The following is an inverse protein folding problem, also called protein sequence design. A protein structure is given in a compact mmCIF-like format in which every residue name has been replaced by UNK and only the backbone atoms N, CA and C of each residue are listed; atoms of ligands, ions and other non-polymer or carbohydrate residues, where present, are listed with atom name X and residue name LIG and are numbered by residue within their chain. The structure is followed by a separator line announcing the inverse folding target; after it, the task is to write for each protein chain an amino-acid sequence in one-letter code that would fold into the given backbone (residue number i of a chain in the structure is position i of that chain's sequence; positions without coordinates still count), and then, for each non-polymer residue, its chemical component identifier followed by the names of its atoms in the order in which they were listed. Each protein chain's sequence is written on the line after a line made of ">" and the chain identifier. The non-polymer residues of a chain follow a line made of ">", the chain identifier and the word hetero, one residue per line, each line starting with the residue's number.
data_IF_708392720662
#
_entry.id   IF_708392720662
#
_cell.length_a   1.000
_cell.length_b   1.000
_cell.length_c   1.000
_cell.angle_alpha   90.00
_cell.angle_beta   90.00
_cell.angle_gamma   90.00
#
_symmetry.space_group_name_H-M   'P 1'
#
loop_
_entity.id
_entity.type
_entity.pdbx_description
1 polymer ?
#
# COMPACT_ATOMS: atom_id res chain seq x y z
N UNK A 1 -16.57 13.36 13.99
CA UNK A 1 -16.58 12.84 12.59
C UNK A 1 -15.09 12.71 12.17
N UNK A 2 -14.78 11.27 12.24
CA UNK A 2 -13.29 10.70 11.16
C UNK A 2 -13.71 11.02 10.01
N UNK A 3 -13.38 12.16 9.43
CA UNK A 3 -13.04 12.30 7.87
C UNK A 3 -12.84 11.46 7.34
N UNK A 4 -12.68 10.63 6.14
CA UNK A 4 -11.70 9.52 5.62
C UNK A 4 -11.03 10.26 4.68
N UNK A 5 -11.06 11.40 4.54
CA UNK A 5 -9.79 12.27 3.63
C UNK A 5 -8.92 12.22 5.03
N UNK A 6 -8.72 11.85 5.79
CA UNK A 6 -7.37 11.89 6.69
C UNK A 6 -6.52 10.93 6.94
N UNK A 7 -6.18 10.26 5.54
CA UNK A 7 -5.11 9.58 5.35
C UNK A 7 -3.95 10.97 4.51
N UNK A 8 -3.33 11.23 5.19
CA UNK A 8 -2.19 12.11 4.79
C UNK A 8 -1.04 11.31 4.24
N UNK A 9 -1.20 11.16 2.63
CA UNK A 9 -0.65 10.34 1.93
C UNK A 9 0.71 11.51 1.34
N UNK A 10 2.08 11.25 1.38
CA UNK A 10 3.17 12.26 0.74
C UNK A 10 2.26 11.67 -0.89
N UNK A 11 3.53 12.31 -1.70
CA UNK A 11 3.41 12.21 -2.87
C UNK A 11 3.87 10.91 -3.50
N UNK A 12 5.11 10.50 -2.71
CA UNK A 12 5.48 9.21 -2.99
C UNK A 12 4.91 8.10 -2.86
N UNK A 13 4.08 8.43 -1.30
CA UNK A 13 3.38 6.80 -1.19
C UNK A 13 1.93 6.75 -2.13
N UNK A 14 1.22 7.98 -2.28
CA UNK A 14 0.29 8.31 -3.91
C UNK A 14 0.43 7.52 -4.88
N UNK A 15 1.79 8.07 -5.36
CA UNK A 15 2.70 6.96 -6.83
C UNK A 15 2.79 5.81 -6.63
N UNK A 16 3.26 5.39 -5.29
CA UNK A 16 3.18 3.59 -5.01
C UNK A 16 2.08 3.07 -4.95
N UNK A 17 0.85 3.64 -4.38
CA UNK A 17 -0.21 3.45 -4.00
C UNK A 17 -0.79 3.14 -5.22
N UNK A 18 -0.90 4.08 -6.74
CA UNK A 18 -0.95 4.27 -7.44
C UNK A 18 -0.53 3.32 -8.83
N UNK A 19 0.75 2.79 -8.36
CA UNK A 19 1.42 1.42 -8.65
C UNK A 19 1.26 0.16 -8.50
N UNK A 20 0.89 -0.26 -7.09
CA UNK A 20 -0.29 -1.24 -6.80
C UNK A 20 -1.46 -1.43 -7.50
N UNK A 21 -1.85 -0.27 -7.65
CA UNK A 21 -3.51 -0.43 -8.60
C UNK A 21 -3.08 -0.67 -10.07
N UNK A 22 -2.35 -0.35 -10.73
CA UNK A 22 -1.79 -0.23 -11.86
C UNK A 22 -1.56 -2.19 -12.44
N UNK A 23 -0.67 -3.04 -10.83
CA UNK A 23 0.21 -3.87 -10.86
C UNK A 23 -1.24 -5.28 -10.76
N UNK A 24 -2.73 -4.68 -10.31
CA UNK A 24 -3.58 -5.37 -10.47
C UNK A 24 -4.09 -5.34 -9.01
N UNK A 25 -3.67 -4.51 -8.20
CA UNK A 25 -4.05 -4.44 -6.71
C UNK A 25 -3.00 -5.03 -5.60
N UNK A 26 -2.06 -5.76 -6.73
CA UNK A 26 -0.97 -6.26 -5.53
C UNK A 26 0.16 -6.12 -6.13
N UNK A 27 0.93 -6.10 -5.18
CA UNK A 27 2.60 -5.60 -5.71
C UNK A 27 3.51 -6.62 -4.36
N UNK A 28 4.69 -7.15 -5.55
CA UNK A 28 5.36 -7.62 -4.96
C UNK A 28 6.59 -6.33 -4.23
N UNK A 29 7.08 -6.56 -3.04
CA UNK A 29 8.25 -5.22 -2.77
C UNK A 29 9.27 -6.28 -1.93
N UNK A 30 9.89 -5.99 -2.92
CA UNK A 30 11.56 -6.53 -2.59
C UNK A 30 13.04 -5.16 -2.16
N UNK A 31 12.34 -4.34 -2.53
CA UNK A 31 13.45 -3.10 -2.17
C UNK A 31 13.05 -2.71 -1.03
N UNK A 32 14.20 -1.67 -0.22
CA UNK A 32 14.00 -1.32 1.20
C UNK A 32 12.70 0.23 1.21
N UNK A 33 13.27 0.85 0.22
CA UNK A 33 12.42 1.89 -0.16
C UNK A 33 10.75 1.94 -0.22
N UNK A 34 10.36 0.73 -1.38
CA UNK A 34 9.29 0.32 -1.20
C UNK A 34 8.56 0.12 -0.30
N UNK A 35 9.50 -1.20 0.63
CA UNK A 35 8.87 -1.14 2.23
C UNK A 35 8.47 -0.17 2.82
N UNK A 36 9.32 0.67 2.87
CA UNK A 36 8.99 1.98 3.40
C UNK A 36 7.94 2.77 3.31
N UNK A 37 7.65 2.63 2.21
CA UNK A 37 6.36 3.46 1.27
C UNK A 37 5.13 2.51 1.54
N UNK A 38 5.14 1.04 1.51
CA UNK A 38 4.00 0.29 1.82
C UNK A 38 3.88 0.13 3.19
N UNK A 39 5.03 0.47 3.94
CA UNK A 39 4.48 0.44 5.61
C UNK A 39 3.58 1.76 5.59
N UNK A 40 4.15 3.07 5.38
CA UNK A 40 3.28 3.84 5.21
C UNK A 40 1.72 3.68 4.88
N UNK A 41 1.80 3.26 3.76
CA UNK A 41 0.64 3.37 3.09
C UNK A 41 -0.39 2.05 4.39
N UNK A 42 0.27 1.15 4.29
CA UNK A 42 -0.52 0.36 5.85
C UNK A 42 -0.67 0.87 6.81
N UNK A 43 -0.09 1.65 7.51
CA UNK A 43 -0.66 2.18 8.70
C UNK A 43 -1.22 3.37 8.12
N UNK A 44 -1.55 3.90 6.83
CA UNK A 44 -2.76 4.38 6.48
C UNK A 44 -3.95 3.88 6.41
N UNK A 45 -4.01 2.45 6.14
CA UNK A 45 -5.08 1.81 5.94
C UNK A 45 -5.38 1.33 4.84
N UNK A 46 -4.92 1.77 4.22
CA UNK A 46 -5.06 1.71 2.37
C UNK A 46 -4.38 0.60 1.37
N UNK A 47 -3.03 -0.22 2.32
CA UNK A 47 -2.26 -1.39 1.96
C UNK A 47 -2.58 -2.19 3.01
N UNK A 48 -2.52 -3.82 2.70
CA UNK A 48 -1.91 -4.23 3.59
C UNK A 48 -1.09 -5.16 3.25
N UNK A 49 -0.01 -5.80 4.03
CA UNK A 49 0.87 -6.25 3.52
C UNK A 49 0.13 -8.28 3.89
N UNK A 50 0.59 -8.85 2.50
CA UNK A 50 -0.07 -10.27 2.29
C UNK A 50 1.29 -10.51 2.34
N UNK A 51 1.44 -11.64 2.99
CA UNK A 51 2.87 -12.17 3.24
C UNK A 51 3.32 -12.79 4.91
N UNK A 52 3.09 -13.82 5.18
CA UNK A 52 3.42 -14.43 6.80
C UNK A 52 3.46 -15.21 6.64
N UNK A 53 4.65 -15.57 7.21
CA UNK A 53 5.33 -16.58 7.91
C UNK A 53 5.18 -18.04 7.64
N UNK A 54 6.00 -18.36 6.58
CA UNK A 54 6.44 -20.20 6.57
C UNK A 54 8.08 -19.74 7.85
N UNK A 55 7.54 -20.01 9.03
CA UNK A 55 8.62 -20.45 9.59
C UNK A 55 9.77 -21.40 9.79
N UNK A 56 10.76 -20.77 8.82
CA UNK A 56 12.16 -21.04 8.60
C UNK A 56 12.30 -19.70 8.96
N UNK A 57 13.73 -19.41 10.03
CA UNK A 57 14.05 -18.29 9.99
C UNK A 57 14.77 -17.45 9.11
N UNK A 58 14.94 -15.85 9.32
CA UNK A 58 16.15 -15.74 8.10
C UNK A 58 16.32 -16.16 6.50
N UNK A 59 15.63 -15.98 5.59
CA UNK A 59 16.31 -15.70 4.43
C UNK A 59 14.65 -14.94 3.66
N UNK A 60 15.71 -13.37 3.60
CA UNK A 60 14.80 -13.06 1.98
C UNK A 60 14.07 -11.94 1.67
N UNK A 61 13.51 -10.92 2.31
CA UNK A 61 13.14 -9.69 1.80
C UNK A 61 11.48 -9.79 0.87
N UNK A 62 10.81 -10.71 1.01
CA UNK A 62 10.14 -10.46 -0.16
C UNK A 62 8.30 -10.60 0.89
N UNK A 63 8.53 -9.27 0.83
CA UNK A 63 6.93 -8.68 1.76
C UNK A 63 5.42 -8.59 0.22
N UNK A 64 4.87 -9.20 0.17
CA UNK A 64 3.63 -8.73 -1.13
C UNK A 64 2.91 -7.94 -0.42
N UNK A 65 2.40 -6.49 -1.28
CA UNK A 65 1.06 -6.04 -0.44
C UNK A 65 -0.11 -5.96 -1.60
N UNK A 66 -1.04 -5.90 -0.87
CA UNK A 66 -2.52 -5.78 -1.51
C UNK A 66 -2.78 -4.09 -1.19
N UNK A 67 -3.81 -3.82 -2.37
CA UNK A 67 -5.23 -2.71 -1.95
C UNK A 67 -6.20 -3.23 -0.85
N UNK A 68 -6.52 -2.40 0.20
CA UNK A 68 -7.71 -2.77 0.84
C UNK A 68 -8.59 -2.45 0.01
N UNK A 69 -9.97 -2.63 0.72
CA UNK A 69 -10.82 -1.70 0.16
C UNK A 69 -11.15 0.35 -0.13
N UNK A 70 -10.30 0.50 1.16
CA UNK A 70 -10.13 1.55 1.78
C UNK A 70 -9.25 2.46 0.51
N UNK A 71 -7.79 1.25 -0.29
CA UNK A 71 -6.99 2.23 -0.61
C UNK A 71 -7.97 2.20 -2.16
N UNK A 72 -8.80 1.41 -2.29
CA UNK A 72 -9.75 1.73 -3.74
C UNK A 72 -10.38 2.59 -3.50
N UNK A 73 -11.06 3.52 -2.47
CA UNK A 73 -11.81 4.17 -2.09
C UNK A 73 -11.10 5.29 -2.16
N UNK A 74 -9.73 5.35 -1.54
CA UNK A 74 -9.17 6.45 -1.53
C UNK A 74 -8.64 7.12 -3.02
N UNK A 75 -7.94 6.04 -4.17
CA UNK A 75 -7.79 5.72 -5.38
C UNK A 75 -9.04 6.47 -6.23
N UNK A 76 -10.25 5.66 -6.00
CA UNK A 76 -11.27 6.35 -6.81
C UNK A 76 -11.82 7.84 -7.14
N UNK A 77 -11.31 8.47 -5.63
CA UNK A 77 -12.31 9.78 -5.17
C UNK A 77 -10.77 10.37 -5.89
N UNK A 78 -9.79 10.19 -6.27
CA UNK A 78 -8.76 11.00 -5.94
C UNK A 78 -8.44 11.20 -7.62
N UNK A 79 -9.47 9.91 -8.10
CA UNK A 79 -9.11 10.32 -9.95
C UNK A 79 -10.39 10.97 -10.14
N UNK A 80 -11.63 10.81 -9.39
CA UNK A 80 -12.37 11.82 -9.71
C UNK A 80 -12.39 13.42 -9.24
N UNK A 81 -11.61 13.79 -8.36
CA UNK A 81 -11.33 14.82 -7.63
C UNK A 81 -10.65 15.88 -9.20
N UNK A 82 -10.65 15.34 -10.38
CA UNK A 82 -9.46 15.74 -11.30
C UNK A 82 -10.37 16.08 -12.49
#
# INVERSE_FOLDING_TARGET
>A
MYSTLDVRLSGAERAFLRAVRHAGGSLHVADDRDRALAKACATAGVLAFIGGSNGLGVLGGRSSVSLTGKGHAYLDRLARAH
#
